data_IF_796664673201
#
_entry.id   IF_796664673201
#
_cell.length_a   1.000
_cell.length_b   1.000
_cell.length_c   1.000
_cell.angle_alpha   90.00
_cell.angle_beta   90.00
_cell.angle_gamma   90.00
#
_symmetry.space_group_name_H-M   'P 1'
#
loop_
_entity.id
_entity.type
_entity.pdbx_description
1 polymer ?
#
# COMPACT_ATOMS: atom_id res chain seq x y z
N UNK A 1 23.89 -47.96 -18.13
CA UNK A 1 22.29 -48.57 -17.61
C UNK A 1 22.04 -48.02 -16.65
N UNK A 2 21.25 -46.34 -16.96
CA UNK A 2 20.99 -45.91 -15.88
C UNK A 2 19.73 -46.32 -15.16
N UNK A 3 19.76 -46.66 -13.94
CA UNK A 3 18.54 -46.78 -13.26
C UNK A 3 17.95 -45.39 -13.54
N UNK A 4 16.84 -45.10 -13.30
CA UNK A 4 15.59 -44.59 -13.11
C UNK A 4 15.13 -44.58 -11.80
N UNK A 5 15.29 -44.14 -10.58
CA UNK A 5 14.52 -44.09 -9.75
C UNK A 5 13.49 -43.53 -9.57
N UNK A 6 11.85 -44.24 -9.55
CA UNK A 6 11.09 -44.08 -9.71
C UNK A 6 10.32 -43.09 -8.20
N UNK A 7 9.81 -42.17 -8.28
CA UNK A 7 9.13 -41.35 -7.13
C UNK A 7 8.01 -42.48 -6.61
N UNK A 8 8.58 -42.99 -5.23
CA UNK A 8 7.51 -43.84 -4.05
C UNK A 8 7.05 -42.75 -3.62
N UNK A 9 5.69 -42.68 -4.25
CA UNK A 9 4.21 -41.35 -3.66
C UNK A 9 4.14 -42.33 -2.42
N UNK A 10 4.87 -41.07 -1.42
CA UNK A 10 4.11 -41.46 -0.29
C UNK A 10 2.75 -41.46 0.39
N UNK A 11 2.64 -42.55 1.01
CA UNK A 11 0.71 -43.07 1.04
C UNK A 11 0.48 -41.59 2.17
N UNK A 12 0.99 -41.38 2.93
CA UNK A 12 0.95 -40.07 3.71
C UNK A 12 0.33 -38.93 2.96
N UNK A 13 1.14 -38.55 2.16
CA UNK A 13 0.51 -37.42 1.21
C UNK A 13 -0.34 -37.69 0.00
N UNK A 14 -0.77 -38.41 -0.12
CA UNK A 14 -2.08 -38.81 -0.48
C UNK A 14 -3.13 -38.44 0.47
N UNK A 15 -3.66 -39.36 1.55
CA UNK A 15 -4.09 -38.71 2.48
C UNK A 15 -3.97 -37.45 3.12
N UNK A 16 -3.39 -36.83 3.10
CA UNK A 16 -2.71 -35.56 3.32
C UNK A 16 -3.72 -34.79 2.22
N UNK A 17 -2.92 -34.68 0.73
CA UNK A 17 -4.23 -34.18 -0.57
C UNK A 17 -5.15 -34.24 -0.34
N UNK A 18 -5.67 -35.58 -0.09
CA UNK A 18 -7.12 -36.39 -0.04
C UNK A 18 -8.23 -35.54 0.88
N UNK A 19 -7.26 -35.26 2.07
CA UNK A 19 -8.00 -34.44 3.31
C UNK A 19 -8.11 -32.88 3.10
N UNK A 20 -6.93 -32.49 2.34
CA UNK A 20 -7.61 -30.81 2.13
C UNK A 20 -8.50 -30.61 0.64
N UNK A 21 -8.18 -31.35 -0.04
CA UNK A 21 -9.24 -31.43 -1.22
C UNK A 21 -10.67 -31.67 -0.98
N UNK A 22 -11.23 -32.70 -0.13
CA UNK A 22 -12.31 -33.03 1.18
C UNK A 22 -12.91 -31.65 1.63
N UNK A 23 -11.68 -30.68 2.17
CA UNK A 23 -12.64 -30.12 3.10
C UNK A 23 -12.31 -28.82 1.21
N UNK A 24 -12.30 -28.94 0.34
CA UNK A 24 -12.03 -27.57 -0.81
C UNK A 24 -14.13 -27.85 -1.29
N UNK A 25 -14.65 -28.92 -1.13
CA UNK A 25 -15.90 -28.23 -1.18
C UNK A 25 -16.83 -27.43 -0.49
N UNK A 26 -17.33 -26.74 -1.08
CA UNK A 26 -17.91 -25.38 -0.55
C UNK A 26 -19.22 -25.68 0.47
N UNK A 27 -18.82 -25.93 1.76
CA UNK A 27 -19.67 -26.05 2.62
C UNK A 27 -19.76 -24.64 3.00
N UNK A 28 -20.75 -24.15 2.60
CA UNK A 28 -21.46 -22.70 3.08
C UNK A 28 -22.29 -21.94 2.41
N UNK A 29 -23.48 -22.48 1.72
CA UNK A 29 -24.81 -22.41 1.20
C UNK A 29 -25.57 -21.59 2.26
N UNK A 30 -25.46 -22.38 3.35
CA UNK A 30 -26.72 -21.99 4.64
C UNK A 30 -26.23 -22.24 5.92
N UNK A 31 -25.34 -21.01 5.90
CA UNK A 31 -25.11 -20.38 7.42
C UNK A 31 -25.31 -18.88 7.22
N UNK A 32 -26.22 -17.74 8.01
CA UNK A 32 -25.84 -16.47 7.99
C UNK A 32 -24.15 -16.58 8.17
N UNK A 33 -23.70 -15.15 7.55
CA UNK A 33 -22.25 -15.01 7.65
C UNK A 33 -22.04 -13.82 8.65
N UNK A 34 -21.49 -14.89 10.02
CA UNK A 34 -21.96 -13.85 11.42
C UNK A 34 -20.77 -13.83 11.88
N UNK A 35 -20.48 -12.66 11.19
CA UNK A 35 -19.32 -11.52 11.05
C UNK A 35 -19.06 -10.33 10.88
N UNK A 36 -18.28 -9.30 10.69
CA UNK A 36 -18.13 -8.24 10.38
C UNK A 36 -17.89 -8.19 8.91
N UNK A 37 -18.51 -8.07 8.16
CA UNK A 37 -18.17 -8.09 6.74
C UNK A 37 -17.12 -7.32 6.22
N UNK A 38 -15.77 -7.50 5.58
CA UNK A 38 -14.95 -6.49 5.29
C UNK A 38 -15.60 -5.21 4.46
N UNK A 39 -15.39 -4.57 4.51
CA UNK A 39 -15.97 -3.07 4.12
C UNK A 39 -15.40 -3.42 2.30
N UNK A 40 -16.73 -3.12 1.38
CA UNK A 40 -16.17 -3.35 0.42
C UNK A 40 -14.99 -2.24 -0.26
N UNK A 41 -14.17 -2.93 -0.88
CA UNK A 41 -12.62 -2.02 -0.98
C UNK A 41 -13.31 -1.11 -1.61
N UNK A 42 -12.55 0.31 -1.41
CA UNK A 42 -13.50 1.33 -2.12
C UNK A 42 -12.99 1.30 -3.99
N UNK A 43 -13.68 1.37 -5.03
CA UNK A 43 -13.22 1.38 -6.22
C UNK A 43 -12.53 2.73 -6.66
N UNK A 44 -11.44 2.67 -6.94
CA UNK A 44 -10.60 3.53 -6.50
C UNK A 44 -9.38 3.28 -5.78
N UNK A 45 -9.06 2.36 -4.89
CA UNK A 45 -7.59 1.95 -5.02
C UNK A 45 -6.71 2.08 -5.63
N UNK A 46 -6.06 3.48 -5.78
CA UNK A 46 -4.81 3.25 -6.36
C UNK A 46 -3.51 3.02 -5.77
N UNK A 47 -2.90 1.73 -6.15
CA UNK A 47 -2.11 1.46 -5.36
C UNK A 47 -0.87 1.68 -5.87
N UNK A 48 -0.40 2.50 -4.77
CA UNK A 48 0.71 3.43 -5.13
C UNK A 48 2.00 2.80 -4.55
N UNK A 49 2.32 1.59 -5.04
CA UNK A 49 3.08 0.27 -4.71
C UNK A 49 3.50 -0.38 -3.37
N UNK A 50 4.09 -0.89 -3.25
CA UNK A 50 4.41 -1.83 -2.09
C UNK A 50 5.33 -1.48 -0.79
N UNK A 51 6.07 0.37 -1.16
CA UNK A 51 6.62 0.61 -0.14
C UNK A 51 5.98 1.23 0.92
N UNK A 52 4.73 2.26 0.48
CA UNK A 52 3.51 2.76 1.35
C UNK A 52 2.74 1.56 2.09
N UNK A 53 2.45 1.74 3.12
CA UNK A 53 1.30 1.04 3.99
C UNK A 53 0.26 1.08 3.50
N UNK A 54 -0.88 0.36 3.90
CA UNK A 54 -2.33 0.30 2.92
C UNK A 54 -3.07 1.83 3.55
N UNK A 55 -3.52 2.54 3.23
CA UNK A 55 -4.11 4.19 2.97
C UNK A 55 -3.50 5.02 3.22
N UNK A 56 -1.78 5.03 3.37
CA UNK A 56 -0.73 6.07 3.48
C UNK A 56 -0.42 6.63 2.39
N UNK A 57 -0.46 6.24 1.01
CA UNK A 57 -0.50 6.49 -0.30
C UNK A 57 -1.41 7.72 -0.29
N UNK A 58 -2.82 6.88 -0.13
CA UNK A 58 -4.36 7.70 -0.39
C UNK A 58 -3.79 9.13 0.70
N UNK A 59 -4.05 9.00 1.47
CA UNK A 59 -3.68 10.34 3.08
C UNK A 59 -2.64 11.17 2.18
N UNK A 60 -1.81 10.74 1.49
CA UNK A 60 -0.40 11.72 0.82
C UNK A 60 -1.07 12.43 -0.06
N UNK A 61 -1.96 11.40 -0.89
CA UNK A 61 -2.02 11.86 -2.61
C UNK A 61 -3.28 13.27 -1.91
N UNK A 62 -4.22 13.39 -1.21
CA UNK A 62 -5.00 14.05 -0.97
C UNK A 62 -4.23 15.24 -0.43
N UNK A 63 -3.28 15.56 0.51
CA UNK A 63 -2.65 16.44 0.77
C UNK A 63 -1.70 17.29 -0.47
N UNK A 64 -1.28 16.33 -1.35
CA UNK A 64 -1.23 17.02 -2.45
C UNK A 64 -1.90 17.49 -3.69
N UNK A 65 -2.67 17.15 -4.28
CA UNK A 65 -4.37 17.31 -4.72
C UNK A 65 -4.43 18.87 -4.05
N UNK A 66 -3.97 19.07 -2.85
CA UNK A 66 -4.76 20.22 -2.02
C UNK A 66 -3.68 21.50 -2.16
N UNK A 67 -2.35 21.13 -2.89
CA UNK A 67 -0.84 21.63 -2.83
C UNK A 67 -0.89 22.09 -1.11
N UNK A 68 -1.26 21.49 -0.06
CA UNK A 68 -0.39 21.30 1.01
C UNK A 68 0.90 20.85 1.13
N UNK A 69 1.58 20.93 1.77
CA UNK A 69 2.52 20.16 2.33
C UNK A 69 2.18 18.88 3.24
N UNK A 70 3.08 17.82 3.16
CA UNK A 70 2.70 16.25 3.94
C UNK A 70 3.47 16.79 5.27
N UNK A 71 2.29 16.30 6.09
CA UNK A 71 2.64 17.04 7.60
C UNK A 71 3.85 15.63 8.33
N UNK A 72 4.78 16.29 8.57
CA UNK A 72 6.19 15.75 9.55
C UNK A 72 5.46 15.00 11.08
N UNK A 73 5.88 13.99 11.51
CA UNK A 73 5.81 13.73 13.24
C UNK A 73 5.72 14.34 13.76
N UNK A 74 6.58 16.03 13.95
CA UNK A 74 6.57 16.98 14.73
C UNK A 74 6.20 17.97 14.21
N UNK A 75 5.22 18.06 13.71
CA UNK A 75 4.79 18.73 12.21
C UNK A 75 3.41 19.06 13.22
N UNK A 76 2.27 17.78 13.73
CA UNK A 76 1.21 17.46 13.98
C UNK A 76 0.91 18.73 14.75
N UNK A 77 -0.35 19.42 14.29
CA UNK A 77 -0.93 20.22 14.44
C UNK A 77 -0.43 21.98 14.61
N UNK A 78 0.43 22.01 13.54
CA UNK A 78 0.61 22.94 13.02
C UNK A 78 0.32 23.02 11.18
N UNK A 79 0.10 24.35 10.59
CA UNK A 79 -1.26 24.76 9.28
C UNK A 79 0.46 24.57 8.33
N UNK A 80 0.19 23.97 7.47
CA UNK A 80 1.19 24.11 6.28
C UNK A 80 2.15 25.65 5.89
N UNK A 81 1.30 26.40 6.36
CA UNK A 81 1.57 28.66 5.97
C UNK A 81 2.81 28.61 7.61
N UNK A 82 2.44 27.79 8.31
CA UNK A 82 3.09 28.07 9.55
C UNK A 82 4.14 27.59 9.55
N UNK A 83 4.29 26.34 9.28
CA UNK A 83 5.83 25.93 9.50
C UNK A 83 6.45 26.50 7.86
N UNK A 84 5.81 26.81 6.53
CA UNK A 84 6.63 27.60 5.65
C UNK A 84 7.55 28.55 6.68
N UNK A 85 6.84 29.63 7.15
CA UNK A 85 6.83 31.05 7.88
C UNK A 85 7.90 30.76 8.81
N UNK A 86 8.15 29.48 9.63
CA UNK A 86 9.22 29.30 10.39
C UNK A 86 10.52 28.87 9.87
N UNK A 87 10.59 28.11 8.99
CA UNK A 87 11.78 27.69 7.98
C UNK A 87 12.53 29.00 7.23
N UNK A 88 11.30 29.54 6.57
CA UNK A 88 11.57 31.25 6.03
C UNK A 88 12.26 32.27 7.05
N UNK A 89 11.95 32.04 8.07
CA UNK A 89 12.87 32.54 9.51
C UNK A 89 14.26 31.94 10.11
N UNK A 90 14.36 30.66 9.38
CA UNK A 90 15.93 30.37 9.75
C UNK A 90 15.55 29.12 10.45
N UNK A 91 14.14 28.76 11.04
CA UNK A 91 13.98 28.15 12.38
C UNK A 91 13.71 26.39 11.73
N UNK A 92 14.53 25.34 12.04
CA UNK A 92 14.87 23.51 11.76
C UNK A 92 13.56 23.07 12.28
N UNK A 93 12.89 22.74 11.21
CA UNK A 93 11.86 21.35 12.39
C UNK A 93 12.10 20.29 12.72
N UNK A 94 11.76 19.51 13.38
CA UNK A 94 12.27 18.55 14.28
C UNK A 94 11.95 17.21 13.28
N UNK A 95 13.24 16.71 13.11
CA UNK A 95 13.60 15.32 12.52
C UNK A 95 13.54 15.79 10.87
N UNK A 96 13.97 16.98 11.05
CA UNK A 96 14.14 17.31 9.12
C UNK A 96 16.08 17.12 9.16
N UNK A 97 16.61 16.72 10.54
CA UNK A 97 18.08 17.01 10.31
C UNK A 97 18.72 15.41 10.23
N UNK A 98 17.96 14.41 9.93
CA UNK A 98 18.16 13.12 9.90
C UNK A 98 18.16 12.63 8.04
N UNK A 99 19.02 12.36 7.62
CA UNK A 99 19.51 12.28 6.38
C UNK A 99 18.72 11.39 5.57
N UNK A 100 19.49 9.59 6.01
CA UNK A 100 18.59 8.79 6.07
C UNK A 100 16.87 8.23 6.12
N UNK A 101 16.53 9.06 7.10
CA UNK A 101 15.09 9.20 7.03
C UNK A 101 14.43 10.00 6.13
N UNK A 102 15.20 11.25 5.32
CA UNK A 102 14.67 12.29 4.82
C UNK A 102 14.67 11.78 3.54
N UNK A 103 15.29 10.99 2.98
CA UNK A 103 15.58 10.43 1.88
C UNK A 103 14.27 9.14 1.87
N UNK A 104 14.08 8.20 2.75
CA UNK A 104 12.96 7.29 2.73
C UNK A 104 11.61 7.96 2.08
N UNK A 105 11.62 9.44 3.18
CA UNK A 105 10.66 10.16 3.10
C UNK A 105 10.15 10.85 1.43
N UNK A 106 10.92 11.76 1.22
CA UNK A 106 11.29 11.59 0.00
C UNK A 106 10.98 10.92 -1.39
N UNK A 107 11.55 9.07 -0.71
CA UNK A 107 11.17 8.17 -2.16
C UNK A 107 9.46 8.20 -1.82
N UNK A 108 8.92 7.63 -0.79
CA UNK A 108 7.66 7.59 -0.62
C UNK A 108 6.65 8.47 -0.76
N UNK A 109 7.03 9.74 -1.16
CA UNK A 109 6.28 11.23 -1.04
C UNK A 109 6.02 11.07 -2.95
N UNK A 110 7.75 11.09 -3.51
CA UNK A 110 8.47 10.65 -5.41
C UNK A 110 7.15 9.57 -5.40
N UNK A 111 7.10 8.13 -5.08
CA UNK A 111 6.50 7.59 -5.29
C UNK A 111 4.89 7.50 -5.80
N UNK A 112 4.07 8.57 -4.59
CA UNK A 112 2.92 9.00 -4.74
C UNK A 112 2.83 10.44 -6.21
N UNK A 113 3.88 10.85 -6.04
CA UNK A 113 3.65 12.37 -7.04
C UNK A 113 3.89 11.10 -8.77
N UNK A 114 5.00 10.43 -8.69
CA UNK A 114 4.67 9.56 -10.02
C UNK A 114 3.86 9.10 -10.28
N UNK A 115 2.80 8.23 -9.52
CA UNK A 115 1.63 7.62 -9.90
C UNK A 115 0.60 8.73 -10.32
N UNK A 116 0.44 9.80 -9.32
CA UNK A 116 -0.38 11.28 -10.01
C UNK A 116 -0.04 11.50 -11.28
N UNK A 117 0.87 11.92 -11.55
CA UNK A 117 1.85 12.67 -12.62
C UNK A 117 1.22 11.41 -13.85
N UNK A 118 1.31 9.70 -13.58
CA UNK A 118 1.05 9.32 -14.82
C UNK A 118 -0.67 9.15 -14.99
N UNK A 119 -1.46 9.18 -13.63
CA UNK A 119 -2.68 9.03 -13.75
C UNK A 119 -3.22 10.50 -14.87
N UNK A 120 -2.78 11.57 -14.10
CA UNK A 120 -3.18 12.76 -14.96
C UNK A 120 -2.74 12.78 -16.36
N UNK A 121 -1.43 12.21 -16.81
CA UNK A 121 -0.83 11.83 -18.16
C UNK A 121 -1.73 10.94 -19.12
N UNK A 122 -2.45 10.02 -18.06
CA UNK A 122 -3.70 9.16 -19.26
C UNK A 122 -4.66 9.79 -19.01
N UNK A 123 -5.30 10.62 -18.15
CA UNK A 123 -6.39 10.83 -18.09
C UNK A 123 -6.50 11.90 -19.16
N UNK A 124 -5.50 12.98 -19.11
CA UNK A 124 -5.19 13.92 -20.18
C UNK A 124 -4.58 13.55 -21.89
N UNK A 125 -4.72 12.03 -22.27
CA UNK A 125 -5.11 11.46 -23.12
C UNK A 125 -6.32 10.95 -23.57
N UNK A 126 -7.13 11.73 -23.74
CA UNK A 126 -8.43 11.00 -24.73
C UNK A 126 -7.74 10.27 -25.29
N UNK A 127 -8.43 9.17 -25.56
CA UNK A 127 -7.99 8.04 -26.59
C UNK A 127 -8.65 8.98 -28.01
N UNK A 128 -8.05 8.38 -29.05
CA UNK A 128 -8.42 8.79 -30.52
C UNK A 128 -9.73 8.42 -30.83
#
# INVERSE_FOLDING_TARGET
MLYSKKPEIDPKALMFKELIEAKKKPVLENEPLVGPVPLPRAEGHISYGGALRPGEGDAIAQYVQQGKRIPRRGEVGLSAEEIQKFEGLGYVMSGSRHQRMNAIRIRKENQVYSAEDKRVLRAERPDP
#
